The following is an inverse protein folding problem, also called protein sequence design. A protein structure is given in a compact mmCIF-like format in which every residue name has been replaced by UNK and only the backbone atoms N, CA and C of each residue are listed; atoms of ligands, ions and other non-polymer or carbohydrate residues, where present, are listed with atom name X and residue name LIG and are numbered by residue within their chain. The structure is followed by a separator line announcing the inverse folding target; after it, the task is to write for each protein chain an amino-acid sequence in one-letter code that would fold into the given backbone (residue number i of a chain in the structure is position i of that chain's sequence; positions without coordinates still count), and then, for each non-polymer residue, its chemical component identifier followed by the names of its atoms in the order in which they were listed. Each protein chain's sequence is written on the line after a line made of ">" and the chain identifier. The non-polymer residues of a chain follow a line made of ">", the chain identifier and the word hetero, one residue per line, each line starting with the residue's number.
data_IF_753929304610
#
_entry.id   IF_753929304610
#
_cell.length_a   1.000
_cell.length_b   1.000
_cell.length_c   1.000
_cell.angle_alpha   90.00
_cell.angle_beta   90.00
_cell.angle_gamma   90.00
#
_symmetry.space_group_name_H-M   'P 1'
#
loop_
_entity.id
_entity.type
_entity.pdbx_description
1 polymer ?
#
# COMPACT_ATOMS: atom_id res chain seq x y z
N UNK A 1 18.29 0.41 -6.22
CA UNK A 1 16.93 -0.07 -5.40
C UNK A 1 15.96 -0.61 -5.35
N UNK A 2 15.24 -1.57 -5.75
CA UNK A 2 14.01 -1.98 -6.02
C UNK A 2 13.03 -1.94 -5.14
N UNK A 3 12.49 -0.73 -5.34
CA UNK A 3 10.90 -0.35 -4.39
C UNK A 3 10.33 -1.66 -4.27
N UNK A 4 10.61 -3.00 -3.46
CA UNK A 4 9.93 -4.33 -3.52
C UNK A 4 9.26 -4.36 -1.49
N UNK A 5 8.04 -4.92 -1.64
CA UNK A 5 7.87 -5.04 -0.07
C UNK A 5 8.88 -6.27 0.45
N UNK A 6 8.96 -5.89 1.28
CA UNK A 6 10.18 -6.65 2.57
C UNK A 6 9.19 -8.10 2.30
N UNK A 7 8.14 -7.87 2.97
CA UNK A 7 7.19 -9.26 3.59
C UNK A 7 6.96 -9.94 2.65
N UNK A 8 6.45 -9.81 1.35
CA UNK A 8 5.69 -10.54 0.20
C UNK A 8 6.90 -10.32 -1.15
N UNK A 9 7.67 -9.65 -1.06
CA UNK A 9 8.53 -9.62 -2.19
C UNK A 9 7.93 -8.23 -3.30
N UNK A 10 6.60 -8.30 -3.34
CA UNK A 10 6.15 -7.58 -4.71
C UNK A 10 6.72 -6.39 -4.78
N UNK A 11 6.93 -6.30 -6.02
CA UNK A 11 7.43 -5.15 -6.71
C UNK A 11 7.22 -4.56 -7.90
N UNK A 12 7.84 -3.61 -8.92
CA UNK A 12 6.76 -2.99 -9.92
C UNK A 12 7.18 -3.85 -11.09
N UNK A 13 5.88 -4.10 -11.81
CA UNK A 13 5.32 -4.92 -12.77
C UNK A 13 5.56 -3.88 -13.77
N UNK A 14 5.97 -4.55 -15.29
CA UNK A 14 5.38 -3.38 -16.57
C UNK A 14 3.95 -4.54 -17.04
N UNK A 15 3.37 -3.17 -17.62
CA UNK A 15 2.63 -3.80 -18.62
C UNK A 15 1.86 -2.66 -19.29
N UNK A 16 1.19 -2.84 -20.33
CA UNK A 16 0.11 -1.67 -21.23
C UNK A 16 -0.97 -0.80 -21.00
N UNK A 17 -0.82 0.67 -21.53
CA UNK A 17 -1.39 1.24 -21.58
C UNK A 17 -2.87 1.36 -22.73
N UNK A 18 -3.73 0.03 -22.87
CA UNK A 18 -4.39 0.25 -24.09
C UNK A 18 -5.59 1.66 -24.45
N UNK A 19 -4.94 2.27 -24.98
CA UNK A 19 -6.59 3.36 -25.61
C UNK A 19 -7.32 2.82 -26.20
N UNK A 20 -8.73 2.46 -26.08
CA UNK A 20 -9.55 1.91 -26.63
C UNK A 20 -10.93 3.07 -27.17
N UNK A 21 -11.44 3.14 -28.33
CA UNK A 21 -12.21 4.07 -28.85
C UNK A 21 -13.61 3.57 -29.46
N UNK A 22 -14.34 4.23 -29.41
CA UNK A 22 -15.85 3.11 -30.08
C UNK A 22 -17.08 2.75 -28.68
N UNK A 23 -17.85 2.34 -29.32
CA UNK A 23 -18.77 1.74 -28.44
C UNK A 23 -19.00 0.18 -28.03
N UNK A 24 -18.96 -0.41 -26.83
CA UNK A 24 -18.75 -2.31 -27.13
C UNK A 24 -19.73 -2.73 -27.91
N UNK A 25 -19.49 -3.82 -28.52
CA UNK A 25 -20.99 -4.15 -29.59
C UNK A 25 -22.06 -4.61 -28.58
N UNK A 26 -21.69 -5.45 -27.67
CA UNK A 26 -23.09 -5.79 -26.60
C UNK A 26 -23.38 -4.53 -26.33
N UNK A 27 -23.28 -2.95 -26.41
CA UNK A 27 -24.02 -2.17 -25.97
C UNK A 27 -24.91 -1.54 -27.21
N UNK A 28 -24.91 -2.51 -28.42
CA UNK A 28 -25.33 -2.12 -29.86
C UNK A 28 -24.35 -1.30 -30.47
N UNK A 29 -22.89 -0.81 -29.89
CA UNK A 29 -21.80 -0.54 -31.12
C UNK A 29 -21.22 -1.47 -32.18
N UNK A 30 -21.10 -0.45 -32.97
CA UNK A 30 -20.12 -1.65 -34.02
C UNK A 30 -19.03 -2.01 -33.82
N UNK A 31 -18.70 -1.75 -32.88
CA UNK A 31 -17.27 -2.07 -31.33
C UNK A 31 -16.26 -1.15 -31.40
N UNK A 32 -15.68 -2.01 -30.69
CA UNK A 32 -14.43 -0.55 -29.67
C UNK A 32 -13.13 -1.45 -30.53
N UNK A 33 -12.37 0.06 -30.88
CA UNK A 33 -10.93 -0.53 -31.70
C UNK A 33 -9.61 0.12 -30.36
N UNK A 34 -8.65 -0.22 -31.12
CA UNK A 34 -7.74 -0.14 -30.36
C UNK A 34 -6.69 1.09 -31.08
N UNK A 35 -6.80 2.06 -30.30
CA UNK A 35 -5.72 3.30 -31.11
C UNK A 35 -4.08 3.64 -30.51
N UNK A 36 -3.98 3.01 -29.36
CA UNK A 36 -2.95 3.30 -29.07
C UNK A 36 -2.90 2.24 -27.76
N UNK A 37 -1.19 1.48 -28.01
CA UNK A 37 -0.78 1.14 -26.69
C UNK A 37 0.92 1.31 -26.46
N UNK A 38 0.97 1.96 -24.86
CA UNK A 38 2.13 2.24 -24.21
C UNK A 38 2.28 1.76 -23.54
N UNK A 39 3.89 1.39 -23.32
CA UNK A 39 4.31 1.15 -22.17
C UNK A 39 4.14 2.00 -20.44
N UNK A 40 3.79 1.30 -19.60
CA UNK A 40 3.62 1.37 -18.28
C UNK A 40 4.04 0.56 -16.86
N UNK A 41 4.60 1.25 -15.91
CA UNK A 41 4.93 0.59 -15.18
C UNK A 41 3.70 0.81 -13.89
N UNK A 42 3.53 -0.80 -12.99
CA UNK A 42 2.85 -0.56 -12.31
C UNK A 42 3.46 -0.91 -10.92
N UNK A 43 3.46 0.22 -9.72
CA UNK A 43 3.93 0.05 -8.84
C UNK A 43 2.96 -0.51 -7.61
N UNK A 44 3.88 -1.68 -6.82
CA UNK A 44 2.53 -1.40 -5.57
C UNK A 44 2.96 -0.05 -4.77
N UNK A 45 1.62 0.40 -3.72
CA UNK A 45 1.52 1.23 -2.70
C UNK A 45 2.39 0.40 -1.56
N UNK A 46 3.62 0.69 -1.57
CA UNK A 46 4.66 0.51 -0.69
C UNK A 46 4.53 1.32 0.43
N UNK A 47 4.62 1.51 1.62
CA UNK A 47 4.24 2.03 2.73
C UNK A 47 5.78 1.78 3.78
N UNK A 48 6.53 3.44 4.37
CA UNK A 48 7.34 2.64 5.58
C UNK A 48 6.55 2.53 6.24
N UNK A 49 7.15 1.91 7.47
CA UNK A 49 6.14 1.61 8.68
C UNK A 49 7.11 0.88 9.49
N UNK A 50 7.41 1.12 10.79
CA UNK A 50 7.87 0.57 11.99
C UNK A 50 6.80 -0.51 12.45
N UNK A 51 8.16 -1.72 12.38
CA UNK A 51 7.78 -2.70 12.97
C UNK A 51 8.26 -3.62 13.94
N UNK A 52 7.20 -4.70 14.70
CA UNK A 52 7.88 -4.88 16.02
C UNK A 52 8.38 -6.22 15.18
N UNK A 53 9.29 -6.82 15.07
CA UNK A 53 10.42 -7.84 15.09
C UNK A 53 10.06 -9.11 15.82
N UNK A 54 9.91 -10.13 14.64
CA UNK A 54 9.73 -11.79 16.07
C UNK A 54 10.72 -11.42 17.68
N UNK A 55 11.95 -11.03 17.44
CA UNK A 55 12.92 -11.01 18.49
C UNK A 55 12.29 -9.55 19.61
N UNK A 56 11.37 -9.11 18.88
CA UNK A 56 11.04 -7.49 19.74
C UNK A 56 11.69 -6.18 19.21
N UNK A 57 12.53 -6.17 18.57
CA UNK A 57 13.24 -5.08 18.16
C UNK A 57 12.59 -4.46 17.26
N UNK A 58 12.36 -3.14 17.15
CA UNK A 58 11.79 -2.10 16.30
C UNK A 58 12.67 -2.05 14.91
N UNK A 59 11.97 -2.17 13.73
CA UNK A 59 12.79 -2.01 12.18
C UNK A 59 11.65 -1.10 11.48
N UNK A 60 12.35 -0.05 10.86
CA UNK A 60 11.87 0.25 9.69
C UNK A 60 11.69 -0.40 8.43
N UNK A 61 10.89 -0.84 7.60
CA UNK A 61 10.52 -1.68 7.14
C UNK A 61 9.69 -1.11 5.27
N UNK A 62 9.62 -1.81 4.57
CA UNK A 62 9.19 -1.16 3.08
C UNK A 62 8.05 -2.47 2.91
N UNK A 63 6.94 -1.78 3.49
CA UNK A 63 5.79 -3.03 3.34
C UNK A 63 4.47 -2.60 2.62
N UNK A 64 3.95 -3.30 1.40
CA UNK A 64 2.79 -3.09 0.95
C UNK A 64 1.49 -2.71 1.63
N UNK A 65 0.80 -2.07 1.03
CA UNK A 65 -0.40 -2.15 1.92
C UNK A 65 -1.43 -3.25 2.46
N UNK A 66 -1.21 -4.47 1.46
CA UNK A 66 -2.04 -5.36 1.25
C UNK A 66 -1.51 -6.01 2.75
N UNK A 67 -0.60 -6.11 2.72
CA UNK A 67 0.15 -7.01 3.71
C UNK A 67 0.15 -6.10 5.19
N UNK A 68 0.30 -5.05 5.26
CA UNK A 68 -0.55 -4.39 6.50
C UNK A 68 -2.03 -4.43 6.82
N UNK A 69 -2.96 -4.42 5.73
CA UNK A 69 -4.20 -4.86 6.03
C UNK A 69 -4.47 -5.65 6.71
N UNK A 70 -3.79 -7.25 5.75
CA UNK A 70 -3.94 -8.72 6.27
C UNK A 70 -3.10 -8.87 7.81
N UNK A 71 -2.91 -7.90 8.28
CA UNK A 71 -2.19 -8.24 9.52
C UNK A 71 -0.92 -8.80 9.71
N UNK A 72 -0.07 -9.18 8.32
CA UNK A 72 1.45 -9.77 7.97
C UNK A 72 2.33 -8.95 8.97
N UNK A 73 1.88 -7.66 9.48
CA UNK A 73 3.24 -7.13 9.98
C UNK A 73 2.37 -6.59 11.50
N UNK A 74 3.37 -6.49 12.61
CA UNK A 74 2.91 -5.65 13.38
C UNK A 74 3.54 -4.33 13.85
N UNK A 75 2.52 -3.20 13.44
CA UNK A 75 2.85 -2.01 13.57
C UNK A 75 3.08 -1.61 15.47
N UNK A 76 4.14 -0.54 15.59
CA UNK A 76 3.95 0.31 16.25
C UNK A 76 2.89 0.99 16.81
N UNK A 77 2.32 0.74 17.95
CA UNK A 77 1.03 1.62 18.40
C UNK A 77 2.08 2.35 19.42
N UNK A 78 1.88 3.73 18.81
CA UNK A 78 2.24 5.13 19.59
C UNK A 78 0.67 5.49 20.26
N UNK A 79 0.89 4.70 21.82
CA UNK A 79 -0.07 5.46 22.67
C UNK A 79 0.71 6.11 23.05
N UNK A 80 -0.34 7.41 23.52
CA UNK A 80 0.22 8.54 24.23
C UNK A 80 0.39 7.83 26.04
N UNK A 81 1.25 8.51 26.82
CA UNK A 81 1.37 7.80 28.15
C UNK A 81 0.22 8.34 28.66
N UNK A 82 -0.72 7.84 29.55
CA UNK A 82 -1.78 8.25 30.40
C UNK A 82 -1.57 9.31 31.32
N UNK A 83 -2.43 10.56 31.22
CA UNK A 83 -2.16 11.46 31.69
C UNK A 83 -2.64 11.15 33.31
N UNK A 84 -2.42 10.86 35.10
CA UNK A 84 -2.51 10.99 35.56
C UNK A 84 -3.02 12.52 36.27
N UNK A 85 -4.41 12.11 36.54
CA UNK A 85 -5.05 13.84 37.10
C UNK A 85 -4.36 14.17 38.32
N UNK A 86 -3.39 14.98 38.21
CA UNK A 86 -2.66 15.72 39.53
C UNK A 86 -3.99 16.09 40.22
N UNK A 87 -3.74 15.54 41.99
CA UNK A 87 -4.76 16.04 42.58
C UNK A 87 -4.23 17.63 43.21
N UNK A 88 -4.78 18.76 43.01
CA UNK A 88 -4.77 19.85 43.02
C UNK A 88 -5.10 19.83 45.07
N UNK A 89 -4.55 19.94 45.61
CA UNK A 89 -4.21 20.50 47.08
C UNK A 89 -5.23 20.85 47.26
N UNK A 90 -5.79 20.76 47.78
CA UNK A 90 -7.04 21.54 48.28
C UNK A 90 -6.00 22.72 49.65
N UNK A 91 -6.82 23.63 49.46
CA UNK A 91 -6.36 25.01 50.34
C UNK A 91 -7.04 24.71 51.60
#
# INVERSE_FOLDING_TARGET
>A
MARKCEVCGKGPQIGNQVTIRGKKKYLGGVGTKITGITRRTFKPNLQRVNVVTAAGAHKSQLVCTQCIRSGGVRKIVRVAPFKVPQQTAKV
#
